data_IF_320262848782
#
_entry.id   IF_320262848782
#
_cell.length_a   1.000
_cell.length_b   1.000
_cell.length_c   1.000
_cell.angle_alpha   90.00
_cell.angle_beta   90.00
_cell.angle_gamma   90.00
#
_symmetry.space_group_name_H-M   'P 1'
#
loop_
_entity.id
_entity.type
_entity.pdbx_description
1 polymer ?
#
# COMPACT_ATOMS: atom_id res chain seq x y z
N UNK A 1 -15.02 5.20 23.53
CA UNK A 1 -15.72 4.04 23.06
C UNK A 1 -17.23 4.30 23.12
N UNK A 2 -17.80 5.19 23.64
CA UNK A 2 -18.65 5.68 23.70
C UNK A 2 -19.23 5.86 22.19
N UNK A 3 -18.44 6.58 21.41
CA UNK A 3 -18.78 7.56 20.12
C UNK A 3 -18.28 6.28 18.88
N UNK A 4 -17.67 5.08 19.31
CA UNK A 4 -17.58 4.30 18.13
C UNK A 4 -18.90 3.45 18.05
N UNK A 5 -19.62 3.25 19.78
CA UNK A 5 -20.44 2.59 19.83
C UNK A 5 -21.77 3.40 19.25
N UNK A 6 -22.03 4.48 19.76
CA UNK A 6 -23.30 5.16 18.80
C UNK A 6 -22.85 4.96 17.21
N UNK A 7 -21.43 5.34 16.45
CA UNK A 7 -21.20 5.24 15.27
C UNK A 7 -22.15 4.30 14.78
N UNK A 8 -21.22 2.78 15.14
CA UNK A 8 -21.66 1.34 14.86
C UNK A 8 -23.39 1.32 14.78
N UNK A 9 -24.18 2.00 15.91
CA UNK A 9 -25.50 1.97 15.74
C UNK A 9 -26.01 2.83 14.81
N UNK A 10 -25.47 3.97 14.44
CA UNK A 10 -26.02 4.70 13.79
C UNK A 10 -25.95 4.22 12.03
N UNK A 11 -25.09 3.56 11.70
CA UNK A 11 -24.74 2.63 10.51
C UNK A 11 -25.93 1.53 10.62
N UNK A 12 -26.06 0.75 11.65
CA UNK A 12 -26.89 0.07 11.44
C UNK A 12 -28.62 0.41 11.31
N UNK A 13 -28.44 1.95 11.95
CA UNK A 13 -29.93 1.97 11.59
C UNK A 13 -29.83 2.83 10.31
N UNK A 14 -29.10 3.60 9.74
CA UNK A 14 -29.35 3.92 8.49
C UNK A 14 -28.87 3.33 7.79
N UNK A 15 -28.59 1.93 7.29
CA UNK A 15 -27.94 1.20 6.39
C UNK A 15 -26.57 1.36 6.22
N UNK A 16 -25.92 1.09 4.75
CA UNK A 16 -24.71 1.17 4.38
C UNK A 16 -24.39 2.42 3.82
N UNK A 17 -25.85 2.70 3.17
CA UNK A 17 -26.24 4.31 1.73
C UNK A 17 -24.78 5.47 1.94
N UNK A 18 -24.90 5.70 3.34
CA UNK A 18 -24.21 7.23 3.63
C UNK A 18 -22.32 6.76 3.54
N UNK A 19 -22.14 5.57 4.35
CA UNK A 19 -20.70 5.12 4.34
C UNK A 19 -20.67 4.72 2.62
N UNK A 20 -21.26 4.00 1.97
CA UNK A 20 -21.38 3.70 0.33
C UNK A 20 -20.53 5.03 -0.11
N UNK A 21 -21.03 6.47 0.05
CA UNK A 21 -21.52 7.82 -0.70
C UNK A 21 -19.78 8.53 -0.19
N UNK A 22 -19.41 8.09 1.26
CA UNK A 22 -18.43 8.83 1.73
C UNK A 22 -16.77 7.71 1.07
N UNK A 23 -17.72 6.51 1.12
CA UNK A 23 -16.35 5.49 0.30
C UNK A 23 -16.27 5.65 -1.70
N UNK A 24 -16.86 6.23 -2.11
CA UNK A 24 -17.42 6.52 -3.35
C UNK A 24 -16.12 8.63 -3.41
N UNK A 25 -16.22 9.11 -2.91
CA UNK A 25 -15.64 10.12 -2.68
C UNK A 25 -13.73 9.58 -2.44
N UNK A 26 -13.39 8.52 -1.73
CA UNK A 26 -11.92 8.44 -1.35
C UNK A 26 -11.39 7.03 -2.48
N UNK A 27 -12.33 6.53 -3.03
CA UNK A 27 -12.26 5.28 -3.84
C UNK A 27 -10.75 5.05 -5.19
N UNK A 28 -11.44 6.62 -5.39
CA UNK A 28 -9.93 7.34 -6.47
C UNK A 28 -9.41 8.35 -6.31
N UNK A 29 -9.25 8.12 -4.89
CA UNK A 29 -8.33 9.19 -4.30
C UNK A 29 -6.13 8.69 -4.75
N UNK A 30 -6.17 9.75 -5.71
CA UNK A 30 -4.13 9.78 -6.10
C UNK A 30 -3.53 11.07 -5.09
N UNK A 31 -2.88 10.75 -4.40
CA UNK A 31 -2.07 12.32 -3.82
C UNK A 31 -1.49 13.14 -5.11
N UNK A 32 -1.76 14.50 -5.12
CA UNK A 32 -0.84 15.02 -5.99
C UNK A 32 0.48 15.33 -6.44
N UNK A 33 1.38 14.83 -7.46
CA UNK A 33 2.72 15.03 -7.17
C UNK A 33 3.31 13.51 -6.78
N UNK A 34 2.32 12.26 -6.93
CA UNK A 34 3.07 11.28 -6.68
C UNK A 34 4.25 11.08 -7.94
N UNK A 35 5.34 10.24 -7.83
CA UNK A 35 5.80 9.24 -8.84
C UNK A 35 5.89 7.56 -8.52
N UNK A 36 5.83 6.81 -9.38
CA UNK A 36 5.47 5.52 -9.13
C UNK A 36 6.92 5.37 -10.37
N UNK A 37 7.68 5.66 -10.67
CA UNK A 37 9.16 5.42 -11.01
C UNK A 37 9.40 3.73 -10.88
N UNK A 38 10.21 3.64 -9.83
CA UNK A 38 10.70 2.24 -9.23
C UNK A 38 9.54 0.99 -9.11
N UNK A 39 7.93 1.81 -9.43
CA UNK A 39 7.00 0.44 -9.49
C UNK A 39 6.80 -0.06 -11.04
N UNK A 40 7.06 1.50 -11.90
CA UNK A 40 7.08 0.92 -13.28
C UNK A 40 8.43 0.55 -13.47
N UNK A 41 9.61 0.50 -13.18
CA UNK A 41 10.55 -0.07 -13.81
C UNK A 41 11.08 -1.76 -13.09
N UNK A 42 10.14 -1.97 -11.77
CA UNK A 42 10.40 -3.41 -11.30
C UNK A 42 8.82 -4.53 -11.29
N UNK A 43 8.04 -4.33 -12.65
CA UNK A 43 7.11 -4.86 -12.72
C UNK A 43 7.25 -6.61 -12.42
N UNK A 44 7.95 -7.38 -13.26
CA UNK A 44 8.23 -8.78 -12.55
C UNK A 44 7.69 -8.68 -10.98
N UNK A 45 8.61 -8.15 -10.21
CA UNK A 45 8.36 -7.95 -8.98
C UNK A 45 6.99 -7.41 -8.26
N UNK A 46 6.19 -6.52 -9.36
CA UNK A 46 4.66 -6.59 -8.86
C UNK A 46 3.74 -7.83 -8.98
N UNK A 47 2.84 -7.96 -8.22
CA UNK A 47 2.06 -9.19 -7.99
C UNK A 47 0.89 -8.95 -9.66
N UNK A 48 0.86 -7.91 -9.99
CA UNK A 48 -0.37 -7.91 -11.11
C UNK A 48 0.11 -7.11 -12.41
N UNK A 49 1.59 -7.32 -12.64
CA UNK A 49 2.43 -6.56 -13.77
C UNK A 49 2.49 -7.71 -14.42
N UNK A 50 2.17 -8.54 -14.71
CA UNK A 50 2.48 -10.27 -15.38
C UNK A 50 1.56 -10.66 -16.18
N UNK A 51 -0.08 -9.57 -15.90
CA UNK A 51 -1.17 -11.16 -16.81
C UNK A 51 -2.15 -10.04 -16.60
N UNK A 52 -2.53 -8.62 -17.27
CA UNK A 52 -3.15 -8.51 -18.03
C UNK A 52 -2.80 -6.73 -17.76
N UNK A 53 -2.95 -6.10 -18.72
CA UNK A 53 -3.11 -4.76 -19.08
C UNK A 53 -4.01 -3.49 -18.36
N UNK A 54 -4.49 -4.34 -17.53
CA UNK A 54 -6.66 -3.45 -17.35
C UNK A 54 -6.79 -4.21 -15.52
N UNK A 55 -5.83 -4.69 -14.91
CA UNK A 55 -6.60 -5.10 -13.54
C UNK A 55 -6.09 -4.62 -12.69
N UNK A 56 -4.83 -3.92 -12.23
CA UNK A 56 -4.98 -2.80 -10.84
C UNK A 56 -3.47 -1.90 -11.47
N UNK A 57 -4.33 -1.04 -12.12
CA UNK A 57 -3.54 0.53 -11.86
C UNK A 57 -3.88 1.13 -10.55
N UNK A 58 -4.11 0.24 -9.71
CA UNK A 58 -5.23 1.15 -8.26
C UNK A 58 -4.63 0.93 -7.10
N UNK A 59 -3.64 0.04 -7.18
CA UNK A 59 -2.68 -0.62 -6.51
C UNK A 59 -1.12 -0.13 -6.73
N UNK A 60 -0.30 0.58 -6.75
CA UNK A 60 0.55 1.73 -6.97
C UNK A 60 1.58 1.64 -5.79
N UNK A 61 2.70 1.39 -5.95
CA UNK A 61 3.81 1.71 -5.12
C UNK A 61 4.27 3.23 -5.31
N UNK A 62 3.97 4.09 -4.31
CA UNK A 62 4.40 5.43 -4.18
C UNK A 62 5.80 5.49 -3.98
N UNK A 63 6.73 6.05 -4.80
CA UNK A 63 8.36 6.65 -4.67
C UNK A 63 8.45 7.35 -3.50
N UNK A 64 7.67 8.20 -2.79
CA UNK A 64 8.04 9.32 -1.96
C UNK A 64 8.09 8.31 -0.60
N UNK A 65 7.30 7.57 -0.36
CA UNK A 65 7.43 6.63 1.34
C UNK A 65 7.87 5.20 1.01
N UNK A 66 8.13 4.94 -0.75
CA UNK A 66 8.45 3.24 -0.54
C UNK A 66 9.84 2.89 0.23
N UNK A 67 10.02 1.43 0.76
CA UNK A 67 10.41 0.60 1.00
C UNK A 67 11.82 0.34 0.29
N UNK A 68 12.72 1.28 1.17
CA UNK A 68 14.45 1.05 0.42
C UNK A 68 15.16 -0.14 0.84
N UNK A 69 15.28 -1.43 -0.02
CA UNK A 69 16.10 -2.35 0.68
C UNK A 69 17.65 -2.10 0.96
N UNK A 70 17.88 -2.34 2.09
CA UNK A 70 19.33 -2.10 2.21
C UNK A 70 20.17 -3.52 2.31
N UNK A 71 21.59 -3.02 1.77
CA UNK A 71 22.27 -3.55 1.41
C UNK A 71 22.46 -3.76 -0.21
N UNK A 72 21.05 -3.42 -0.80
CA UNK A 72 21.26 -3.49 -2.54
C UNK A 72 21.44 -2.20 -3.63
N UNK A 73 22.21 -2.35 -4.22
CA UNK A 73 22.61 -1.44 -5.54
C UNK A 73 21.18 -0.38 -5.60
N UNK A 74 21.18 0.63 -6.03
CA UNK A 74 20.16 1.65 -6.60
C UNK A 74 19.11 0.64 -7.55
N UNK A 75 19.51 -0.29 -8.44
CA UNK A 75 18.72 -0.59 -9.58
C UNK A 75 17.96 -2.26 -9.18
N UNK A 76 18.27 -2.79 -8.04
CA UNK A 76 18.08 -3.37 -7.26
C UNK A 76 17.34 -3.70 -5.72
N UNK A 77 17.14 -2.66 -5.25
CA UNK A 77 16.68 -2.23 -3.78
C UNK A 77 14.88 -1.58 -3.68
N UNK A 78 14.31 -2.72 -4.81
CA UNK A 78 12.80 -2.00 -5.03
C UNK A 78 12.27 -3.84 -4.37
N UNK A 79 10.99 -3.34 -3.81
CA UNK A 79 9.98 -4.18 -3.48
C UNK A 79 8.84 -3.42 -3.28
N UNK A 80 7.39 -4.08 -3.39
CA UNK A 80 6.24 -3.20 -3.32
C UNK A 80 5.94 -3.21 -2.08
N UNK A 81 6.50 -2.23 -1.54
CA UNK A 81 6.35 -2.23 0.24
C UNK A 81 6.16 -0.50 0.14
N UNK A 82 5.45 0.47 1.49
CA UNK A 82 5.50 1.61 1.23
C UNK A 82 5.25 1.89 2.89
N UNK A 83 5.85 2.76 3.75
CA UNK A 83 6.03 3.12 4.78
C UNK A 83 4.58 4.17 4.75
N UNK A 84 3.50 3.45 5.93
CA UNK A 84 2.14 4.43 6.11
C UNK A 84 2.25 4.37 7.49
N UNK A 85 2.16 6.15 7.73
CA UNK A 85 2.21 6.99 8.96
C UNK A 85 0.49 7.10 9.47
N UNK A 86 0.35 6.68 10.68
CA UNK A 86 -1.11 7.05 11.26
C UNK A 86 -1.00 8.50 12.09
N UNK A 87 -1.85 9.35 11.96
CA UNK A 87 -1.72 9.93 13.32
C UNK A 87 -1.46 9.77 14.58
N UNK A 88 -1.43 8.80 15.27
CA UNK A 88 -1.16 8.24 16.19
C UNK A 88 0.21 7.80 16.56
N UNK A 89 1.41 8.41 15.83
CA UNK A 89 2.88 8.29 15.53
C UNK A 89 2.98 7.11 15.56
N UNK A 90 2.17 6.03 15.63
CA UNK A 90 2.29 4.62 14.77
C UNK A 90 2.77 4.56 13.38
N UNK A 91 3.95 3.81 12.75
CA UNK A 91 4.45 3.38 11.70
C UNK A 91 4.01 2.44 11.09
N UNK A 92 3.93 2.11 10.16
CA UNK A 92 3.75 0.58 9.32
C UNK A 92 4.43 0.33 8.08
N UNK A 93 4.58 -1.28 7.53
CA UNK A 93 4.84 -1.22 6.32
C UNK A 93 3.42 -2.05 5.86
N UNK A 94 3.49 -1.34 4.70
CA UNK A 94 2.07 -1.95 4.13
C UNK A 94 2.66 -2.68 2.87
N UNK A 95 2.53 -3.76 2.26
CA UNK A 95 3.21 -4.57 1.25
C UNK A 95 2.04 -5.68 0.66
N UNK A 96 2.79 -5.87 -0.66
CA UNK A 96 1.62 -6.76 -0.80
C UNK A 96 2.30 -8.24 -0.83
N UNK A 97 1.95 -9.16 -0.54
CA UNK A 97 1.73 -10.59 -0.42
C UNK A 97 3.11 -11.53 -1.13
N UNK A 98 4.40 -11.59 -0.88
CA UNK A 98 5.52 -11.65 -1.44
C UNK A 98 4.86 -12.95 -2.52
N UNK A 99 5.79 -12.74 -3.80
CA UNK A 99 6.29 -13.34 -4.88
C UNK A 99 7.31 -14.61 -4.97
N UNK A 100 7.23 -15.37 -5.23
CA UNK A 100 8.28 -16.26 -5.66
C UNK A 100 9.80 -15.85 -5.94
N UNK A 101 9.44 -15.02 -6.71
CA UNK A 101 10.60 -13.87 -7.30
C UNK A 101 10.82 -12.93 -5.71
N UNK A 102 10.39 -12.76 -5.14
CA UNK A 102 9.75 -11.49 -4.08
C UNK A 102 10.17 -11.76 -2.35
N UNK A 103 10.43 -13.20 -2.62
CA UNK A 103 10.42 -14.12 -1.17
C UNK A 103 11.51 -13.46 0.06
N UNK A 104 13.04 -13.47 -1.31
CA UNK A 104 13.99 -12.84 -0.36
C UNK A 104 14.17 -11.73 -0.03
N UNK A 105 13.11 -10.50 -1.27
CA UNK A 105 13.86 -8.89 -0.53
C UNK A 105 12.53 -8.73 0.50
N UNK A 106 11.37 -9.68 0.78
CA UNK A 106 10.70 -9.76 1.75
C UNK A 106 11.10 -10.04 3.56
N UNK A 107 11.89 -10.94 3.10
CA UNK A 107 12.86 -11.33 4.40
C UNK A 107 13.74 -10.49 4.80
N UNK A 108 14.72 -10.16 3.33
CA UNK A 108 15.58 -8.72 3.60
C UNK A 108 14.84 -7.83 4.25
N UNK A 109 13.84 -7.13 3.63
CA UNK A 109 12.98 -5.89 4.22
C UNK A 109 12.90 -6.26 5.94
N UNK A 110 12.57 -6.96 6.29
CA UNK A 110 12.19 -7.63 7.92
C UNK A 110 13.47 -7.28 8.52
N UNK A 111 14.62 -8.15 8.34
CA UNK A 111 15.76 -8.25 9.07
C UNK A 111 16.50 -6.81 8.57
N UNK A 112 16.45 -6.15 7.97
CA UNK A 112 17.83 -4.69 7.52
C UNK A 112 16.69 -3.66 7.39
N UNK A 113 15.58 -3.70 7.75
CA UNK A 113 14.50 -2.52 7.68
C UNK A 113 13.79 -2.29 8.66
N UNK A 114 13.42 -3.32 9.62
CA UNK A 114 11.98 -3.18 10.45
C UNK A 114 13.20 -3.35 11.63
N UNK A 115 14.19 -4.21 11.84
CA UNK A 115 14.96 -4.64 12.63
C UNK A 115 16.27 -3.71 12.44
#
# INVERSE_FOLDING_TARGET
MENSLEWAKSICRNGLRPLLREFTTVRKYIPKDITTDYFDQNATKNRIALHTQFRYTDVMCIDSTRVVLQGRSKKNNYIHANWVRLPSSRRYICTQGPLDETVEDFWLMIFKVIF
#
